data_IF_370979138924
#
_entry.id   IF_370979138924
#
_cell.length_a   1.000
_cell.length_b   1.000
_cell.length_c   1.000
_cell.angle_alpha   90.00
_cell.angle_beta   90.00
_cell.angle_gamma   90.00
#
_symmetry.space_group_name_H-M   'P 1'
#
loop_
_entity.id
_entity.type
_entity.pdbx_description
1 polymer ?
#
# COMPACT_ATOMS: atom_id res chain seq x y z
N UNK A 1 36.25 -23.17 3.35
CA UNK A 1 35.67 -22.12 3.17
C UNK A 1 35.87 -22.18 1.52
N UNK A 2 35.08 -22.09 0.41
CA UNK A 2 35.13 -22.12 -1.19
C UNK A 2 34.56 -20.07 -1.08
N UNK A 3 35.67 -19.86 -1.66
CA UNK A 3 35.49 -18.18 -1.40
C UNK A 3 34.63 -18.29 -3.15
N UNK A 4 33.57 -17.48 -2.58
CA UNK A 4 32.69 -16.60 -3.47
C UNK A 4 33.12 -16.04 -4.10
N UNK A 5 33.20 -15.90 -5.67
CA UNK A 5 33.76 -14.30 -6.63
C UNK A 5 32.73 -13.37 -6.19
N UNK A 6 32.48 -12.20 -6.35
CA UNK A 6 31.89 -10.91 -6.59
C UNK A 6 30.70 -11.32 -8.19
N UNK A 7 30.01 -10.68 -7.79
CA UNK A 7 28.69 -10.83 -9.14
C UNK A 7 29.33 -9.41 -9.54
N UNK A 8 29.41 -8.90 -10.47
CA UNK A 8 29.78 -7.31 -10.73
C UNK A 8 28.45 -6.93 -11.32
N UNK A 9 27.61 -7.73 -12.16
CA UNK A 9 26.62 -7.11 -12.28
C UNK A 9 25.63 -7.01 -11.58
N UNK A 10 25.69 -7.30 -10.07
CA UNK A 10 24.70 -6.84 -8.77
C UNK A 10 25.30 -5.80 -8.33
N UNK A 11 26.54 -5.37 -8.36
CA UNK A 11 27.15 -4.34 -7.93
C UNK A 11 26.63 -2.43 -8.98
N UNK A 12 26.90 -3.12 -10.83
CA UNK A 12 26.35 -2.70 -11.46
C UNK A 12 25.01 -1.89 -11.29
N UNK A 13 23.96 -2.60 -11.37
CA UNK A 13 22.32 -2.93 -11.12
C UNK A 13 22.14 -2.27 -9.70
N UNK A 14 22.69 -2.15 -8.56
CA UNK A 14 22.57 -0.97 -7.68
C UNK A 14 22.77 0.15 -8.07
N UNK A 15 24.26 0.41 -8.51
CA UNK A 15 24.41 1.79 -8.29
C UNK A 15 23.41 2.38 -9.56
N UNK A 16 22.97 1.81 -10.76
CA UNK A 16 22.17 2.15 -11.48
C UNK A 16 20.86 2.25 -11.51
N UNK A 17 20.72 1.53 -10.63
CA UNK A 17 19.07 1.55 -9.84
C UNK A 17 19.17 2.68 -8.87
N UNK A 18 20.12 3.24 -8.48
CA UNK A 18 20.11 4.51 -7.33
C UNK A 18 20.63 3.69 -6.12
N UNK A 19 20.92 2.25 -6.20
CA UNK A 19 21.51 2.00 -4.49
C UNK A 19 22.84 2.26 -4.08
N UNK A 20 23.71 3.14 -4.70
CA UNK A 20 24.69 3.51 -4.09
C UNK A 20 25.30 3.74 -2.74
N UNK A 21 24.18 4.27 -2.49
CA UNK A 21 23.80 4.62 -0.93
C UNK A 21 24.65 3.27 0.48
N UNK A 22 24.49 2.17 -0.53
CA UNK A 22 24.83 0.70 0.21
C UNK A 22 26.16 0.68 0.75
N UNK A 23 27.68 1.57 -0.01
CA UNK A 23 28.49 1.55 0.82
C UNK A 23 28.50 2.62 1.63
N UNK A 24 27.47 3.05 2.05
CA UNK A 24 27.75 4.15 3.53
C UNK A 24 27.87 3.22 4.62
N UNK A 25 26.68 1.91 4.41
CA UNK A 25 26.93 0.96 5.70
C UNK A 25 27.65 0.42 6.42
N UNK A 26 28.09 0.91 8.12
CA UNK A 26 28.76 0.43 8.62
C UNK A 26 28.36 -0.35 9.70
N UNK A 27 27.31 -0.89 8.82
CA UNK A 27 27.03 -2.48 10.16
C UNK A 27 26.42 -2.46 11.45
N UNK A 28 25.57 -1.53 11.72
CA UNK A 28 25.25 -0.91 12.88
C UNK A 28 24.51 -1.73 13.65
N UNK A 29 23.08 -2.52 12.74
CA UNK A 29 22.71 -3.20 13.15
C UNK A 29 20.91 -2.89 13.34
N UNK A 30 20.86 -1.48 13.34
CA UNK A 30 19.16 -0.72 13.56
C UNK A 30 18.57 -1.56 12.86
N UNK A 31 18.99 -1.37 11.31
CA UNK A 31 17.89 -2.13 10.32
C UNK A 31 17.18 -3.62 10.83
N UNK A 32 18.45 -4.58 11.76
CA UNK A 32 17.10 -5.73 12.01
C UNK A 32 17.00 -5.45 13.31
N UNK A 33 17.10 -4.89 14.03
CA UNK A 33 16.86 -4.68 15.62
C UNK A 33 14.96 -3.83 15.38
N UNK A 34 14.79 -3.18 14.20
CA UNK A 34 13.25 -2.47 13.81
C UNK A 34 12.73 -3.58 13.08
N UNK A 35 12.74 -4.18 12.03
CA UNK A 35 12.43 -5.32 11.18
C UNK A 35 11.16 -6.18 11.55
N UNK A 36 10.39 -6.26 11.25
CA UNK A 36 9.01 -6.60 11.50
C UNK A 36 8.91 -8.29 11.82
N UNK A 37 10.35 -8.64 10.37
CA UNK A 37 10.35 -9.97 9.83
C UNK A 37 10.68 -10.53 11.37
N UNK A 38 11.64 -9.66 12.04
CA UNK A 38 12.33 -10.27 13.29
C UNK A 38 11.53 -10.79 14.61
N UNK A 39 10.39 -10.79 14.74
CA UNK A 39 9.00 -10.53 15.34
C UNK A 39 8.39 -12.57 15.12
N UNK A 40 8.73 -12.78 13.95
CA UNK A 40 8.07 -13.86 13.30
C UNK A 40 9.35 -15.49 12.85
N UNK A 41 10.28 -14.78 12.64
CA UNK A 41 11.62 -15.35 12.12
C UNK A 41 12.80 -15.08 12.35
N UNK A 42 14.07 -15.59 11.83
CA UNK A 42 15.08 -15.16 11.35
C UNK A 42 15.37 -14.17 10.15
N UNK A 43 15.31 -12.85 10.27
CA UNK A 43 15.65 -12.01 9.26
C UNK A 43 16.69 -10.94 9.24
N UNK A 44 17.74 -10.68 8.56
CA UNK A 44 18.98 -9.63 8.43
C UNK A 44 18.92 -9.18 7.81
N UNK A 45 18.29 -7.71 7.46
CA UNK A 45 18.17 -6.39 6.48
C UNK A 45 19.80 -6.26 6.30
N UNK A 46 20.42 -6.47 7.93
CA UNK A 46 22.21 -6.05 7.29
C UNK A 46 22.68 -6.98 6.49
N UNK A 47 22.41 -8.38 6.75
CA UNK A 47 23.21 -9.04 5.91
C UNK A 47 23.36 -9.16 4.04
N UNK A 48 21.94 -8.85 3.96
CA UNK A 48 21.41 -8.42 2.77
C UNK A 48 21.90 -6.85 2.16
N UNK A 49 22.07 -6.05 3.01
CA UNK A 49 22.60 -4.57 2.68
C UNK A 49 24.41 -5.31 2.27
N UNK A 50 25.13 -6.00 3.31
CA UNK A 50 26.43 -6.15 3.45
C UNK A 50 26.73 -7.08 2.14
N UNK A 51 25.99 -8.25 1.34
CA UNK A 51 25.94 -9.01 0.89
C UNK A 51 25.92 -8.38 -0.73
N UNK A 52 24.68 -7.49 -0.76
CA UNK A 52 24.26 -6.63 -2.25
C UNK A 52 25.69 -5.51 -2.18
N UNK A 53 27.10 -4.80 -0.77
CA UNK A 53 28.07 -4.31 -0.92
C UNK A 53 29.30 -5.12 -1.48
N UNK A 54 28.78 -6.49 -1.82
CA UNK A 54 30.22 -7.15 -2.50
C UNK A 54 29.56 -7.67 -3.38
N UNK A 55 28.63 -7.47 -4.24
CA UNK A 55 28.19 -8.59 -5.19
C UNK A 55 27.74 -10.16 -4.90
N UNK A 56 27.72 -10.63 -3.72
CA UNK A 56 27.23 -11.93 -3.04
C UNK A 56 25.82 -11.99 -3.05
N UNK A 57 25.09 -11.10 -3.43
CA UNK A 57 23.59 -11.65 -2.91
C UNK A 57 22.90 -12.50 -3.71
N UNK A 58 22.61 -13.36 -3.43
CA UNK A 58 21.61 -14.36 -4.08
C UNK A 58 20.24 -14.28 -4.36
N UNK A 59 20.39 -13.56 -5.68
CA UNK A 59 18.76 -13.67 -6.03
C UNK A 59 17.56 -14.67 -6.67
N UNK A 60 18.41 -15.68 -6.27
CA UNK A 60 17.42 -16.93 -6.23
C UNK A 60 16.86 -17.11 -4.77
N UNK A 61 17.30 -16.42 -3.68
CA UNK A 61 17.15 -16.62 -2.90
C UNK A 61 15.47 -16.34 -2.38
N UNK A 62 14.56 -16.37 -1.33
CA UNK A 62 13.67 -15.81 -0.77
C UNK A 62 13.94 -14.31 -0.02
N UNK A 63 15.24 -13.96 0.26
CA UNK A 63 15.52 -13.25 1.94
C UNK A 63 14.93 -11.87 1.14
N UNK A 64 15.82 -11.85 -0.46
CA UNK A 64 15.46 -9.75 -0.98
C UNK A 64 14.09 -10.08 -1.13
N UNK A 65 13.30 -10.74 -1.21
CA UNK A 65 11.49 -10.71 -1.25
C UNK A 65 10.87 -10.68 0.20
N UNK A 66 11.51 -10.70 1.35
CA UNK A 66 10.77 -11.13 2.31
C UNK A 66 10.38 -9.33 2.93
N UNK A 67 11.52 -8.27 2.43
CA UNK A 67 11.17 -6.73 2.60
C UNK A 67 9.83 -6.03 1.95
N UNK A 68 9.11 -5.85 2.58
CA UNK A 68 7.70 -5.37 2.77
C UNK A 68 7.93 -3.77 2.56
N UNK A 69 9.16 -3.15 1.84
CA UNK A 69 8.90 -1.75 1.34
C UNK A 69 8.17 -1.03 2.79
N UNK A 70 8.19 -1.33 4.26
CA UNK A 70 7.69 -0.59 4.84
C UNK A 70 8.27 0.37 5.52
N UNK A 71 9.57 0.66 5.22
CA UNK A 71 10.18 2.00 5.72
C UNK A 71 10.74 1.95 7.06
N UNK A 72 10.16 0.97 8.01
CA UNK A 72 10.67 1.22 9.84
C UNK A 72 12.36 1.54 9.86
N UNK A 73 13.01 0.41 8.80
CA UNK A 73 14.55 0.28 9.05
C UNK A 73 15.11 1.88 8.43
N UNK A 74 14.71 2.07 7.03
CA UNK A 74 14.67 3.34 6.63
C UNK A 74 14.84 5.01 7.49
N UNK A 75 14.08 4.84 8.54
CA UNK A 75 13.55 6.03 9.00
C UNK A 75 14.86 6.34 10.42
N UNK A 76 15.55 4.68 10.48
CA UNK A 76 15.95 4.91 11.70
C UNK A 76 17.52 4.78 11.57
N UNK A 77 18.17 4.75 9.69
CA UNK A 77 18.84 4.54 9.62
C UNK A 77 19.99 6.60 9.29
N UNK A 78 21.20 5.98 10.07
CA UNK A 78 22.31 7.01 10.56
C UNK A 78 22.61 7.04 9.37
N UNK A 79 22.82 7.06 8.33
CA UNK A 79 23.71 7.16 7.56
C UNK A 79 22.46 6.79 5.72
N UNK A 80 21.58 6.60 5.97
CA UNK A 80 20.12 6.90 4.41
C UNK A 80 21.02 5.87 3.84
N UNK A 81 21.33 4.56 4.16
CA UNK A 81 21.85 3.82 2.97
C UNK A 81 20.81 3.04 2.02
N UNK A 82 19.57 3.71 2.27
CA UNK A 82 18.47 3.55 0.67
C UNK A 82 17.94 1.99 0.96
N UNK A 83 17.70 1.43 2.37
CA UNK A 83 17.25 0.08 2.25
C UNK A 83 16.68 -0.74 1.37
N UNK A 84 15.48 0.56 1.09
CA UNK A 84 14.05 0.00 0.41
C UNK A 84 14.80 -0.08 -1.67
N UNK A 85 15.42 1.10 -2.32
CA UNK A 85 16.09 1.24 -3.17
C UNK A 85 17.00 -0.32 -3.79
N UNK A 86 17.87 -0.52 -2.30
CA UNK A 86 18.77 -1.79 -2.78
C UNK A 86 17.77 -2.96 -2.60
N UNK A 87 16.90 -3.15 -2.01
CA UNK A 87 16.23 -4.16 -2.28
C UNK A 87 15.48 -4.22 -3.37
N UNK A 88 14.71 -3.17 -3.57
CA UNK A 88 14.18 -3.42 -5.07
C UNK A 88 14.92 -3.42 -6.83
N UNK A 89 16.13 -2.56 -6.51
CA UNK A 89 17.29 -3.23 -6.93
C UNK A 89 17.47 -4.70 -7.30
N UNK A 90 17.78 -5.27 -6.08
CA UNK A 90 18.27 -6.69 -6.51
C UNK A 90 17.07 -7.51 -6.52
N UNK A 91 15.81 -6.70 -7.03
CA UNK A 91 14.22 -8.13 -6.85
C UNK A 91 13.96 -7.21 -8.71
N UNK A 92 14.84 -6.34 -9.03
CA UNK A 92 14.92 -5.90 -10.74
C UNK A 92 15.59 -7.05 -11.40
N UNK A 93 16.71 -7.26 -11.09
CA UNK A 93 17.72 -8.46 -11.08
C UNK A 93 17.17 -9.56 -11.16
N UNK A 94 16.28 -9.89 -10.15
CA UNK A 94 15.53 -11.62 -10.42
C UNK A 94 14.46 -11.56 -11.22
N UNK A 95 13.73 -10.37 -11.18
CA UNK A 95 12.77 -10.32 -12.53
C UNK A 95 13.19 -10.21 -13.94
N UNK A 96 14.12 -9.67 -13.98
CA UNK A 96 15.40 -9.52 -15.34
C UNK A 96 15.32 -10.97 -15.94
N UNK A 97 16.19 -11.91 -14.84
CA UNK A 97 16.70 -13.20 -15.34
C UNK A 97 15.15 -13.69 -15.09
N UNK A 98 14.05 -13.96 -14.57
CA UNK A 98 12.64 -14.76 -14.57
C UNK A 98 13.31 -15.12 -13.23
N UNK A 99 13.98 -14.94 -12.54
CA UNK A 99 13.58 -15.92 -11.17
C UNK A 99 13.22 -15.13 -10.01
N UNK A 100 12.17 -16.46 -9.95
CA UNK A 100 11.13 -16.39 -9.00
C UNK A 100 10.65 -17.28 -7.87
N UNK A 101 11.69 -17.22 -6.47
CA UNK A 101 11.17 -18.54 -5.79
C UNK A 101 9.98 -19.10 -5.49
N UNK A 102 9.10 -19.77 -4.58
CA UNK A 102 7.96 -20.77 -5.12
C UNK A 102 7.34 -19.69 -4.09
N UNK A 103 7.12 -19.13 -2.98
CA UNK A 103 6.39 -18.11 -2.29
C UNK A 103 5.95 -16.78 -3.24
N UNK A 104 6.78 -16.64 -4.32
CA UNK A 104 6.90 -15.18 -5.04
C UNK A 104 6.02 -15.67 -6.47
N UNK A 105 6.27 -16.87 -6.97
CA UNK A 105 5.46 -17.19 -8.15
C UNK A 105 4.14 -16.51 -8.65
N UNK A 106 3.10 -16.37 -7.94
CA UNK A 106 1.89 -15.66 -7.91
C UNK A 106 1.98 -14.59 -8.69
N UNK A 107 3.43 -13.46 -8.71
CA UNK A 107 3.79 -11.98 -9.05
C UNK A 107 3.52 -12.66 -10.88
N UNK A 108 3.88 -13.70 -11.30
CA UNK A 108 4.06 -13.81 -12.86
C UNK A 108 2.55 -13.79 -13.08
N UNK A 109 1.39 -14.57 -12.53
CA UNK A 109 -0.28 -13.99 -12.81
C UNK A 109 -0.39 -12.49 -12.46
N UNK A 110 0.37 -12.08 -12.09
CA UNK A 110 -0.07 -10.56 -11.88
C UNK A 110 0.66 -9.29 -12.57
N UNK A 111 1.39 -10.17 -13.18
CA UNK A 111 2.33 -9.36 -14.32
C UNK A 111 1.51 -9.66 -15.71
N UNK A 112 1.11 -10.61 -15.87
CA UNK A 112 0.56 -11.05 -17.22
C UNK A 112 -0.98 -10.43 -17.14
N UNK A 113 -1.94 -10.70 -16.01
CA UNK A 113 -2.90 -9.58 -15.99
C UNK A 113 -2.73 -8.30 -16.19
N UNK A 114 -1.52 -7.35 -15.78
CA UNK A 114 -1.19 -6.24 -15.91
C UNK A 114 -1.02 -5.75 -17.23
N UNK A 115 -0.24 -6.72 -18.24
CA UNK A 115 0.32 -6.47 -19.71
C UNK A 115 -1.64 -7.03 -20.13
N UNK A 116 -2.70 -7.75 -20.23
CA UNK A 116 -3.42 -7.78 -20.74
C UNK A 116 -4.58 -7.34 -20.49
N UNK A 117 -4.80 -6.92 -19.49
CA UNK A 117 -5.97 -6.32 -19.13
C UNK A 117 -5.63 -5.15 -18.16
N UNK A 118 -4.60 -4.45 -17.80
CA UNK A 118 -5.01 -3.63 -17.02
C UNK A 118 -4.47 -3.42 -15.41
N UNK A 119 -4.82 -4.78 -14.71
CA UNK A 119 -5.54 -4.89 -13.90
C UNK A 119 -4.47 -6.61 -13.14
N UNK A 120 -4.09 -6.42 -12.06
CA UNK A 120 -3.53 -7.52 -11.60
C UNK A 120 -4.11 -8.73 -11.32
N UNK A 121 -5.58 -8.98 -11.27
CA UNK A 121 -6.22 -10.03 -11.69
C UNK A 121 -7.09 -11.00 -12.63
N UNK A 122 -6.24 -10.06 -13.66
CA UNK A 122 -6.72 -10.58 -15.34
C UNK A 122 -8.03 -10.24 -15.50
N UNK A 123 -8.84 -9.99 -14.64
CA UNK A 123 -10.35 -9.74 -14.96
C UNK A 123 -10.61 -8.08 -15.87
N UNK A 124 -11.96 -8.58 -16.80
CA UNK A 124 -11.81 -7.94 -17.94
C UNK A 124 -12.13 -6.18 -17.64
N UNK A 125 -11.21 -5.69 -17.94
CA UNK A 125 -11.50 -4.18 -18.01
C UNK A 125 -12.70 -3.33 -18.24
N UNK A 126 -13.82 -3.71 -18.44
CA UNK A 126 -15.24 -3.57 -18.25
C UNK A 126 -16.01 -3.82 -17.21
N UNK A 127 -15.39 -4.83 -16.03
CA UNK A 127 -15.88 -4.87 -14.55
C UNK A 127 -14.85 -4.18 -13.89
N UNK A 128 -13.93 -3.76 -14.30
CA UNK A 128 -13.67 -2.03 -13.01
C UNK A 128 -14.49 -1.28 -12.81
N UNK A 129 -15.50 -0.97 -13.29
CA UNK A 129 -16.15 -0.49 -13.02
C UNK A 129 -18.00 -0.41 -12.03
N UNK A 130 -18.13 -1.87 -12.40
CA UNK A 130 -18.92 -2.36 -11.73
C UNK A 130 -19.55 -2.12 -10.41
N UNK A 131 -18.61 -2.08 -9.56
CA UNK A 131 -18.87 -1.81 -8.61
C UNK A 131 -19.73 -0.06 -8.12
N UNK A 132 -19.68 0.55 -9.11
CA UNK A 132 -20.01 1.92 -9.08
C UNK A 132 -21.60 2.07 -9.60
N UNK A 133 -22.38 0.76 -10.34
CA UNK A 133 -23.65 0.78 -10.27
C UNK A 133 -24.29 0.74 -9.60
N UNK A 134 -25.84 1.79 -9.74
CA UNK A 134 -26.83 1.84 -8.83
C UNK A 134 -26.03 2.96 -7.92
N UNK A 135 -25.08 3.47 -7.52
CA UNK A 135 -24.25 4.46 -6.49
C UNK A 135 -24.07 6.14 -7.18
N UNK A 136 -25.02 6.05 -8.16
CA UNK A 136 -24.53 7.95 -8.73
C UNK A 136 -23.24 8.23 -8.64
N UNK A 137 -22.08 7.68 -9.20
CA UNK A 137 -20.90 7.72 -9.56
C UNK A 137 -20.68 8.05 -11.47
N UNK A 138 -20.19 9.30 -11.75
CA UNK A 138 -20.10 9.85 -13.15
C UNK A 138 -19.12 8.90 -13.87
N UNK A 139 -19.28 9.21 -14.83
CA UNK A 139 -17.91 8.84 -15.84
C UNK A 139 -17.06 10.20 -15.92
N UNK A 140 -15.64 10.55 -15.36
CA UNK A 140 -15.26 11.41 -15.56
C UNK A 140 -14.96 12.45 -16.91
N UNK A 141 -15.35 13.59 -16.08
CA UNK A 141 -15.18 14.54 -17.24
C UNK A 141 -14.16 16.07 -17.18
N UNK A 142 -13.88 16.77 -18.34
CA UNK A 142 -12.97 17.36 -17.87
C UNK A 142 -13.62 18.80 -17.12
N UNK A 143 -13.47 19.28 -16.15
CA UNK A 143 -14.53 20.51 -15.63
C UNK A 143 -14.64 19.93 -13.73
N UNK A 144 -14.95 18.58 -14.08
CA UNK A 144 -15.56 17.95 -12.43
C UNK A 144 -13.93 18.35 -11.68
N UNK A 145 -14.61 18.46 -10.48
CA UNK A 145 -13.62 18.73 -9.00
C UNK A 145 -12.28 17.77 -8.73
N UNK A 146 -13.00 16.25 -8.67
CA UNK A 146 -12.06 15.29 -8.80
C UNK A 146 -12.28 14.38 -9.80
N UNK A 147 -11.18 13.20 -10.01
CA UNK A 147 -11.28 12.16 -10.60
C UNK A 147 -10.94 10.87 -9.21
N UNK A 148 -12.01 10.02 -8.53
CA UNK A 148 -11.71 8.94 -7.99
C UNK A 148 -11.52 7.80 -8.66
N UNK A 149 -9.94 7.48 -8.51
CA UNK A 149 -9.38 6.44 -8.33
C UNK A 149 -9.38 5.58 -7.07
N UNK A 150 -10.27 4.65 -7.28
CA UNK A 150 -10.26 3.63 -6.34
C UNK A 150 -9.39 2.60 -6.30
N UNK A 151 -8.63 2.28 -7.21
CA UNK A 151 -7.15 1.37 -7.11
C UNK A 151 -8.24 -0.27 -7.47
N UNK A 152 -6.95 -0.94 -7.92
CA UNK A 152 -7.56 -2.70 -8.24
C UNK A 152 -8.45 -3.47 -7.19
N UNK A 153 -8.06 -3.25 -6.12
CA UNK A 153 -8.74 -3.87 -4.66
C UNK A 153 -9.95 -3.20 -4.58
N UNK A 154 -10.14 -2.25 -4.39
CA UNK A 154 -11.68 -1.51 -4.18
C UNK A 154 -12.81 -1.54 -5.87
N UNK A 155 -11.91 -2.09 -6.66
CA UNK A 155 -12.60 -1.97 -7.89
C UNK A 155 -12.96 -3.50 -8.29
N UNK A 156 -12.03 -4.35 -7.87
CA UNK A 156 -12.25 -5.98 -8.40
C UNK A 156 -12.69 -6.87 -6.74
N UNK A 157 -11.93 -7.04 -6.08
CA UNK A 157 -12.34 -7.65 -4.92
C UNK A 157 -13.46 -7.36 -4.10
N UNK A 158 -14.51 -8.28 -3.43
CA UNK A 158 -15.33 -8.32 -3.31
C UNK A 158 -15.61 -7.65 -1.63
N UNK A 159 -14.50 -7.94 -1.12
CA UNK A 159 -14.98 -7.43 0.43
C UNK A 159 -14.72 -5.67 0.30
N UNK A 160 -13.78 -5.17 -0.61
CA UNK A 160 -13.39 -3.89 -0.74
C UNK A 160 -13.94 -3.04 -2.10
N UNK A 161 -15.14 -3.39 -2.63
CA UNK A 161 -15.83 -3.26 -3.05
C UNK A 161 -16.56 -2.45 -2.23
N UNK A 162 -16.80 -3.10 -1.23
CA UNK A 162 -17.73 -2.15 -0.48
C UNK A 162 -17.16 -0.58 0.38
N UNK A 163 -15.56 -0.93 -0.04
CA UNK A 163 -15.13 1.04 0.90
C UNK A 163 -15.31 1.81 -0.74
N UNK A 164 -15.18 1.18 -2.04
CA UNK A 164 -14.95 2.08 -3.02
C UNK A 164 -16.83 2.48 -3.21
N UNK A 165 -17.70 1.98 -2.74
CA UNK A 165 -19.46 2.22 -2.59
C UNK A 165 -19.32 3.09 -1.50
N UNK A 166 -18.66 2.81 -0.28
CA UNK A 166 -18.61 3.60 0.81
C UNK A 166 -18.35 5.01 0.70
N UNK A 167 -17.03 5.24 0.19
CA UNK A 167 -15.97 5.83 -0.51
C UNK A 167 -17.47 7.18 -1.35
N UNK A 168 -18.09 6.59 -2.50
CA UNK A 168 -18.50 7.39 -3.51
C UNK A 168 -20.01 7.76 -3.21
N UNK A 169 -20.43 6.87 -1.68
CA UNK A 169 -21.62 7.60 -1.20
C UNK A 169 -21.30 8.95 -0.11
N UNK A 170 -20.21 9.03 0.67
CA UNK A 170 -19.48 10.21 1.35
C UNK A 170 -19.17 10.79 0.22
N UNK A 171 -18.79 11.41 -0.76
CA UNK A 171 -18.40 12.03 -2.21
C UNK A 171 -19.99 12.78 -2.33
N UNK A 172 -20.84 11.98 -2.41
CA UNK A 172 -22.35 12.45 -2.94
C UNK A 172 -22.54 13.10 -1.74
N UNK A 173 -22.92 12.48 -0.74
CA UNK A 173 -23.19 13.37 0.60
C UNK A 173 -22.77 14.22 1.04
N UNK A 174 -21.21 15.07 0.29
CA UNK A 174 -20.80 15.92 0.25
C UNK A 174 -21.20 16.84 -0.45
N UNK A 175 -21.87 16.24 -1.67
CA UNK A 175 -21.91 17.44 -2.74
C UNK A 175 -20.40 17.24 -3.70
N UNK A 176 -19.78 16.43 -3.77
CA UNK A 176 -18.18 16.48 -4.77
C UNK A 176 -18.79 16.31 -6.28
N UNK A 177 -18.47 17.11 -7.33
CA UNK A 177 -18.38 16.63 -8.44
C UNK A 177 -17.58 16.22 -8.75
N UNK A 178 -17.51 14.74 -8.67
CA UNK A 178 -16.59 13.62 -8.82
C UNK A 178 -17.04 12.52 -9.92
N UNK A 179 -16.27 12.00 -10.96
CA UNK A 179 -16.16 11.01 -11.52
C UNK A 179 -15.15 10.26 -11.92
N UNK A 180 -15.29 8.83 -12.72
CA UNK A 180 -14.66 7.87 -12.71
C UNK A 180 -13.98 7.21 -14.21
N UNK A 181 -12.63 6.82 -14.54
CA UNK A 181 -12.94 6.90 -15.73
C UNK A 181 -12.80 5.22 -16.06
N UNK A 182 -13.18 4.39 -15.29
CA UNK A 182 -13.69 2.78 -15.77
C UNK A 182 -12.90 2.03 -16.15
N UNK A 183 -13.19 1.47 -17.86
CA UNK A 183 -12.02 0.65 -18.46
C UNK A 183 -11.17 1.66 -19.00
N UNK A 184 -10.96 2.52 -19.06
CA UNK A 184 -10.09 3.37 -19.40
C UNK A 184 -8.99 3.68 -18.23
N UNK A 185 -9.10 3.34 -16.85
CA UNK A 185 -8.30 2.98 -15.89
C UNK A 185 -7.39 2.03 -15.88
N UNK A 186 -6.05 2.02 -15.75
CA UNK A 186 -4.83 0.57 -15.27
C UNK A 186 -4.83 1.11 -14.19
N UNK A 187 -3.82 -0.45 -13.26
CA UNK A 187 -3.30 -0.43 -12.13
C UNK A 187 -2.15 0.89 -12.29
N UNK A 188 -2.31 1.66 -10.79
CA UNK A 188 -1.37 2.66 -10.66
C UNK A 188 0.38 1.88 -10.82
N UNK A 189 0.47 0.68 -10.99
CA UNK A 189 2.02 0.10 -11.11
C UNK A 189 2.53 -0.29 -10.19
N UNK A 190 2.23 0.06 -8.14
CA UNK A 190 2.98 0.56 -7.30
C UNK A 190 3.38 -1.14 -6.95
N UNK A 191 2.75 -2.61 -7.15
CA UNK A 191 2.99 -3.84 -6.78
C UNK A 191 4.40 -4.04 -7.51
N UNK A 192 4.09 -4.06 -8.87
CA UNK A 192 5.39 -4.63 -9.86
C UNK A 192 6.37 -3.53 -10.05
N UNK A 193 6.16 -2.71 -9.72
CA UNK A 193 7.68 -1.67 -9.42
C UNK A 193 8.28 -2.17 -8.30
N UNK A 194 7.41 -2.72 -7.14
CA UNK A 194 8.35 -2.69 -5.80
C UNK A 194 8.24 -4.86 -5.97
N UNK A 195 8.04 -5.46 -6.96
CA UNK A 195 8.58 -6.32 -7.26
C UNK A 195 9.60 -6.71 -8.55
N UNK A 196 10.25 -5.58 -9.35
CA UNK A 196 11.41 -4.97 -9.82
C UNK A 196 11.21 -5.09 -11.32
N UNK A 197 9.81 -4.83 -11.91
CA UNK A 197 9.23 -4.95 -13.26
C UNK A 197 9.01 -3.97 -13.89
N UNK A 198 10.41 -2.70 -13.65
CA UNK A 198 10.38 -1.40 -13.84
C UNK A 198 9.60 -1.19 -15.47
N UNK A 199 9.90 -2.31 -16.62
CA UNK A 199 9.62 -1.76 -17.62
C UNK A 199 8.16 -1.70 -17.89
N UNK A 200 7.12 -2.76 -17.14
CA UNK A 200 5.66 -3.00 -16.73
C UNK A 200 5.32 -1.55 -16.13
N UNK A 201 5.66 -1.11 -15.04
CA UNK A 201 5.77 0.09 -14.30
C UNK A 201 5.81 1.53 -14.95
N UNK A 202 6.81 1.10 -16.20
CA UNK A 202 6.87 2.25 -16.94
C UNK A 202 5.30 2.87 -17.93
N UNK A 203 5.25 1.49 -18.85
CA UNK A 203 4.16 0.99 -19.39
C UNK A 203 2.54 1.51 -18.51
N UNK A 204 2.64 0.85 -17.82
CA UNK A 204 1.07 1.48 -16.82
C UNK A 204 1.15 3.01 -16.30
N UNK A 205 2.57 3.79 -16.28
CA UNK A 205 2.74 4.98 -15.83
C UNK A 205 2.44 5.57 -17.21
N UNK A 206 2.52 5.77 -18.23
CA UNK A 206 3.08 6.03 -19.53
C UNK A 206 1.15 6.52 -19.58
N UNK A 207 0.85 4.96 -19.78
CA UNK A 207 -0.90 5.00 -20.30
C UNK A 207 -1.86 5.50 -19.53
N UNK A 208 -1.44 5.68 -18.16
CA UNK A 208 -2.36 6.04 -16.97
C UNK A 208 -2.15 8.07 -17.39
N UNK A 209 -0.79 8.45 -17.05
CA UNK A 209 -0.69 9.66 -17.21
C UNK A 209 -0.90 9.96 -18.80
N UNK A 210 -1.42 9.12 -19.41
CA UNK A 210 -1.79 9.48 -21.29
C UNK A 210 -3.37 9.85 -20.75
N UNK A 211 -4.11 8.71 -20.16
CA UNK A 211 -5.17 8.78 -19.91
C UNK A 211 -5.69 10.40 -18.80
N UNK A 212 -5.04 10.59 -18.26
CA UNK A 212 -5.21 11.60 -17.36
C UNK A 212 -5.36 12.67 -17.68
N UNK A 213 -4.16 13.16 -18.41
CA UNK A 213 -3.76 14.54 -19.43
C UNK A 213 -5.04 14.13 -20.65
N UNK A 214 -5.62 13.40 -21.39
CA UNK A 214 -6.27 13.72 -22.57
C UNK A 214 -7.88 13.87 -22.12
N UNK A 215 -8.16 13.52 -20.22
CA UNK A 215 -9.67 13.48 -19.99
C UNK A 215 -9.59 15.33 -18.80
N UNK A 216 -8.55 15.69 -18.98
CA UNK A 216 -7.93 16.95 -18.24
C UNK A 216 -8.21 17.15 -16.45
N UNK A 217 -7.96 15.57 -16.36
CA UNK A 217 -7.54 15.50 -15.00
C UNK A 217 -6.54 16.56 -14.25
N UNK A 218 -6.97 17.28 -13.21
CA UNK A 218 -6.21 17.95 -12.53
C UNK A 218 -5.74 17.39 -10.95
N UNK A 219 -6.98 16.54 -10.37
CA UNK A 219 -7.20 16.71 -8.55
C UNK A 219 -7.42 15.13 -9.03
N UNK A 220 -6.90 14.45 -8.10
CA UNK A 220 -7.03 12.30 -8.17
C UNK A 220 -7.35 12.37 -6.55
N UNK A 221 -8.42 11.77 -6.23
CA UNK A 221 -8.56 11.28 -5.06
C UNK A 221 -8.38 10.06 -5.20
N UNK A 222 -7.03 9.06 -3.99
CA UNK A 222 -7.28 7.66 -4.32
C UNK A 222 -7.68 7.38 -2.64
N UNK A 223 -8.19 5.91 -2.88
CA UNK A 223 -8.41 4.80 -1.52
C UNK A 223 -7.51 4.05 -0.89
N UNK A 224 -6.18 4.35 -2.15
CA UNK A 224 -5.18 3.22 -0.90
C UNK A 224 -4.11 4.33 -1.15
N UNK A 225 -3.00 4.02 0.35
CA UNK A 225 -2.10 4.39 0.04
C UNK A 225 -1.02 4.35 -0.36
N UNK A 226 -0.82 3.29 -1.52
CA UNK A 226 0.49 2.60 -2.22
C UNK A 226 -0.06 3.36 -3.80
N UNK A 227 -1.63 3.42 -3.72
CA UNK A 227 -1.57 4.23 -5.33
C UNK A 227 -1.23 5.85 -5.11
N UNK A 228 -1.91 6.46 -3.44
CA UNK A 228 -1.23 7.82 -3.22
C UNK A 228 0.48 7.91 -3.35
N UNK A 229 1.19 6.81 -2.54
CA UNK A 229 2.64 6.88 -2.77
C UNK A 229 3.11 6.99 -4.06
N UNK A 230 2.69 6.33 -5.07
CA UNK A 230 2.85 5.75 -6.65
C UNK A 230 2.91 7.44 -7.84
N UNK A 231 1.34 7.64 -7.09
CA UNK A 231 1.26 8.92 -8.03
C UNK A 231 1.90 10.69 -7.60
N UNK A 232 1.72 10.33 -6.44
CA UNK A 232 2.35 11.71 -5.82
C UNK A 232 3.84 11.63 -5.80
N UNK A 233 4.71 10.37 -5.89
CA UNK A 233 6.22 10.40 -5.39
C UNK A 233 7.03 9.95 -6.90
N UNK A 234 6.52 8.84 -7.66
CA UNK A 234 7.18 8.19 -8.99
C UNK A 234 6.35 8.99 -10.16
N UNK A 235 5.33 8.83 -10.37
CA UNK A 235 5.13 9.46 -11.32
C UNK A 235 5.22 11.08 -11.89
N UNK A 236 5.91 11.66 -10.41
CA UNK A 236 6.61 13.27 -10.87
C UNK A 236 8.03 12.41 -11.93
N UNK A 237 8.40 11.19 -11.63
CA UNK A 237 9.89 11.03 -12.70
C UNK A 237 9.52 11.08 -14.45
N UNK A 238 7.93 11.44 -14.20
CA UNK A 238 7.96 11.35 -16.00
C UNK A 238 7.65 13.04 -16.03
N UNK A 239 7.89 13.81 -15.45
CA UNK A 239 8.01 15.19 -15.69
C UNK A 239 6.32 15.76 -15.71
N UNK A 240 5.91 14.59 -14.66
CA UNK A 240 4.10 14.94 -14.75
C UNK A 240 4.07 14.84 -13.21
N UNK A 241 3.29 16.19 -13.10
CA UNK A 241 2.21 16.74 -11.92
C UNK A 241 0.39 16.80 -11.22
N UNK A 242 0.15 15.79 -10.57
CA UNK A 242 -1.12 15.75 -10.95
C UNK A 242 -1.13 16.19 -8.79
N UNK A 243 -2.38 16.75 -8.64
CA UNK A 243 -2.80 16.87 -7.10
C UNK A 243 -3.30 15.57 -6.59
N UNK A 244 -2.64 14.78 -5.79
CA UNK A 244 -2.80 13.55 -5.27
C UNK A 244 -3.71 13.84 -3.60
N UNK A 245 -4.82 13.51 -3.79
CA UNK A 245 -5.31 13.56 -2.31
C UNK A 245 -5.59 11.89 -2.15
N UNK A 246 -5.35 11.79 -0.56
CA UNK A 246 -5.81 10.18 0.42
C UNK A 246 -6.97 10.63 0.86
N UNK A 247 -8.34 9.59 0.37
CA UNK A 247 -9.36 9.42 1.04
C UNK A 247 -9.62 10.19 2.32
N UNK A 248 -8.53 9.87 3.49
CA UNK A 248 -8.32 10.15 4.84
C UNK A 248 -8.06 11.62 5.03
N UNK A 249 -7.53 12.07 4.14
CA UNK A 249 -6.94 13.63 4.08
C UNK A 249 -8.58 14.76 3.36
N UNK A 250 -8.91 13.78 2.67
CA UNK A 250 -9.99 14.46 1.98
C UNK A 250 -11.38 14.56 2.64
N UNK A 251 -11.43 13.35 3.57
CA UNK A 251 -12.62 13.66 4.49
C UNK A 251 -12.22 14.14 5.81
N UNK A 252 -10.77 14.71 5.77
CA UNK A 252 -10.58 15.88 7.07
C UNK A 252 -10.92 17.22 6.85
N UNK A 253 -10.68 17.48 5.28
CA UNK A 253 -11.04 18.56 4.40
C UNK A 253 -12.78 18.82 4.36
N UNK A 254 -13.44 17.85 3.69
CA UNK A 254 -14.39 18.06 4.10
C UNK A 254 -15.30 17.94 4.70
N UNK A 255 -14.90 17.53 6.23
CA UNK A 255 -15.81 17.72 7.66
C UNK A 255 -15.19 19.16 8.07
N UNK A 256 -14.27 19.63 7.54
CA UNK A 256 -14.08 20.91 8.08
C UNK A 256 -14.18 22.03 7.43
N UNK A 257 -14.89 21.93 6.28
CA UNK A 257 -15.25 22.47 5.23
C UNK A 257 -16.98 22.53 5.81
N UNK A 258 -17.33 22.16 6.47
CA UNK A 258 -18.82 21.88 6.67
C UNK A 258 -19.76 21.08 5.64
N UNK A 259 -18.76 20.65 4.54
CA UNK A 259 -19.58 19.87 3.10
C UNK A 259 -20.06 18.45 3.95
N UNK A 260 -19.71 17.80 5.15
CA UNK A 260 -19.47 16.54 5.77
C UNK A 260 -20.30 16.88 7.42
N UNK A 261 -21.42 16.75 7.24
CA UNK A 261 -21.99 16.83 8.57
C UNK A 261 -22.14 15.36 8.95
N UNK A 262 -21.68 14.85 10.38
CA UNK A 262 -21.72 13.49 11.04
C UNK A 262 -23.06 13.85 11.94
N UNK A 263 -23.82 12.89 11.84
CA UNK A 263 -25.06 13.06 12.27
C UNK A 263 -25.53 12.42 13.44
N UNK A 264 -24.97 11.05 13.22
CA UNK A 264 -25.15 9.80 14.18
C UNK A 264 -24.14 9.71 15.02
N UNK A 265 -24.15 8.89 15.95
CA UNK A 265 -23.61 8.50 16.80
C UNK A 265 -23.22 6.74 16.59
N UNK A 266 -21.65 6.82 16.91
CA UNK A 266 -20.55 5.57 16.84
C UNK A 266 -20.47 5.19 17.93
N UNK A 267 -21.10 4.48 19.20
CA UNK A 267 -20.90 3.94 20.10
C UNK A 267 -19.99 2.32 20.54
N UNK A 268 -18.68 2.57 19.64
CA UNK A 268 -17.85 1.91 19.73
C UNK A 268 -16.61 2.44 19.95
N UNK A 269 -15.62 1.33 20.80
CA UNK A 269 -14.36 1.34 20.97
C UNK A 269 -13.41 0.99 20.07
N UNK A 270 -13.40 1.50 19.37
CA UNK A 270 -12.16 1.02 17.87
C UNK A 270 -10.61 1.87 18.28
N UNK A 271 -9.53 0.91 17.75
CA UNK A 271 -7.90 1.06 17.17
C UNK A 271 -7.78 1.43 15.56
N UNK A 272 -6.80 2.62 15.69
CA UNK A 272 -6.54 2.56 14.33
C UNK A 272 -5.27 1.76 13.87
N UNK A 273 -5.11 1.53 13.12
CA UNK A 273 -3.92 1.13 12.66
C UNK A 273 -3.26 2.10 11.05
N UNK A 274 -2.08 2.46 11.43
CA UNK A 274 -1.16 3.36 10.58
C UNK A 274 -0.88 2.42 9.54
N UNK A 275 -1.49 2.70 8.04
CA UNK A 275 -1.05 2.15 6.60
C UNK A 275 0.51 2.84 6.63
N UNK A 276 1.75 2.04 6.40
CA UNK A 276 2.82 2.24 5.99
C UNK A 276 3.37 3.41 5.19
N UNK A 277 2.65 3.13 3.94
CA UNK A 277 2.37 3.86 2.65
C UNK A 277 1.93 5.23 2.89
N UNK A 278 1.05 5.17 4.24
CA UNK A 278 0.59 6.52 4.46
C UNK A 278 1.44 7.86 5.49
N UNK A 279 1.59 6.89 6.26
CA UNK A 279 2.45 7.34 7.18
C UNK A 279 3.85 7.48 6.95
N UNK A 280 4.67 6.29 7.43
CA UNK A 280 6.31 6.65 7.34
C UNK A 280 6.64 6.76 5.99
N UNK A 281 5.83 6.59 4.94
CA UNK A 281 6.52 7.59 3.10
C UNK A 281 5.79 8.25 3.45
N UNK A 282 4.52 9.00 3.63
CA UNK A 282 3.66 10.19 3.32
C UNK A 282 3.95 11.25 4.14
N UNK A 283 4.13 10.95 5.30
CA UNK A 283 3.97 11.51 6.55
C UNK A 283 2.55 12.43 7.55
N UNK A 284 1.51 11.14 6.63
CA UNK A 284 -0.32 11.30 6.83
C UNK A 284 -0.43 10.01 8.54
N UNK A 285 -0.41 11.17 9.46
CA UNK A 285 -0.95 10.26 10.42
C UNK A 285 -2.00 10.79 10.96
N UNK A 286 -2.19 12.55 11.45
CA UNK A 286 -3.39 12.94 12.11
C UNK A 286 -4.79 13.10 11.15
N UNK A 287 -4.86 13.46 10.53
CA UNK A 287 -5.89 13.49 9.55
C UNK A 287 -6.60 12.11 9.53
N UNK A 288 -6.65 10.73 9.83
CA UNK A 288 -7.10 9.57 10.03
C UNK A 288 -7.81 9.98 11.11
N UNK A 289 -7.22 10.24 12.13
CA UNK A 289 -7.17 10.37 13.54
C UNK A 289 -8.60 11.86 13.69
N UNK A 290 -8.09 12.54 13.40
CA UNK A 290 -8.86 13.88 13.42
C UNK A 290 -10.57 13.74 12.94
N UNK A 291 -10.71 12.94 11.59
CA UNK A 291 -12.00 12.04 11.59
C UNK A 291 -12.26 11.13 12.23
N UNK A 292 -11.79 10.04 12.93
CA UNK A 292 -12.74 9.72 13.91
C UNK A 292 -12.84 10.06 15.14
N UNK A 293 -11.98 11.08 15.43
CA UNK A 293 -12.93 11.98 16.89
C UNK A 293 -13.34 12.74 16.86
N UNK A 294 -14.52 13.48 15.55
CA UNK A 294 -14.99 14.21 15.53
C UNK A 294 -16.04 13.25 15.22
N UNK A 295 -16.71 11.72 15.36
CA UNK A 295 -17.29 11.26 15.41
C UNK A 295 -17.95 10.82 16.50
N UNK A 296 -19.31 11.68 17.16
CA UNK A 296 -20.04 11.40 18.44
C UNK A 296 -19.82 10.12 18.87
N UNK A 297 -19.65 9.83 20.09
CA UNK A 297 -19.56 8.84 20.78
C UNK A 297 -18.47 7.06 20.66
N UNK A 298 -17.93 7.84 19.43
CA UNK A 298 -16.31 6.65 19.60
C UNK A 298 -15.43 6.83 20.14
N UNK A 299 -15.05 5.85 20.42
CA UNK A 299 -13.90 5.75 21.82
C UNK A 299 -12.69 5.04 20.70
N UNK A 300 -11.96 6.35 20.36
CA UNK A 300 -10.61 6.00 19.79
C UNK A 300 -9.43 5.68 20.71
N UNK A 301 -8.85 4.26 21.34
CA UNK A 301 -7.98 3.84 21.54
C UNK A 301 -6.23 3.31 20.96
N UNK A 302 -5.28 4.01 21.41
CA UNK A 302 -4.12 3.74 20.49
C UNK A 302 -3.62 2.16 20.54
N UNK A 303 -3.19 1.33 20.03
CA UNK A 303 -2.04 0.74 20.15
C UNK A 303 -0.41 0.92 20.44
N UNK A 304 -0.05 -0.09 21.25
CA UNK A 304 1.31 0.42 21.62
C UNK A 304 2.59 0.82 20.22
N UNK A 305 2.40 0.01 19.54
CA UNK A 305 3.28 0.59 18.33
C UNK A 305 2.10 0.92 17.02
N UNK A 306 2.06 2.21 17.07
CA UNK A 306 1.02 3.45 16.11
C UNK A 306 2.03 4.41 15.68
N UNK A 307 1.63 5.20 14.91
CA UNK A 307 1.94 6.15 13.91
C UNK A 307 3.60 5.80 13.04
N UNK A 308 4.47 6.26 13.40
CA UNK A 308 5.83 5.76 13.01
C UNK A 308 6.44 5.07 13.24
N UNK A 309 6.02 4.51 14.54
CA UNK A 309 6.32 3.19 15.02
C UNK A 309 5.51 1.70 14.88
N UNK A 310 4.66 2.05 14.15
CA UNK A 310 3.16 1.40 14.11
C UNK A 310 3.94 -0.08 12.97
N UNK A 311 3.22 -1.32 13.74
CA UNK A 311 3.61 -2.34 12.96
C UNK A 311 3.46 -2.61 11.71
N UNK A 312 4.16 -3.47 10.57
CA UNK A 312 3.72 -3.26 9.16
C UNK A 312 2.79 -4.80 8.91
N UNK A 313 1.55 -4.42 7.98
CA UNK A 313 0.63 -5.59 8.17
C UNK A 313 1.42 -6.71 7.27
N UNK A 314 1.94 -6.33 6.43
CA UNK A 314 2.67 -7.75 5.66
C UNK A 314 2.92 -7.65 4.41
N UNK A 315 1.89 -6.72 3.23
CA UNK A 315 1.35 -6.95 2.07
C UNK A 315 2.19 -5.92 1.05
N UNK A 316 2.59 -4.93 2.12
CA UNK A 316 3.85 -3.88 1.06
C UNK A 316 4.90 -4.26 0.09
N UNK A 317 5.51 -3.58 -0.57
CA UNK A 317 6.52 -4.23 -1.10
C UNK A 317 6.12 -5.14 -2.33
N UNK A 318 5.56 -5.84 -3.04
CA UNK A 318 4.80 -6.83 -3.83
C UNK A 318 4.93 -7.80 -3.53
N UNK A 319 4.50 -7.88 -1.51
CA UNK A 319 4.19 -9.48 -0.93
C UNK A 319 2.72 -9.62 -0.90
N UNK A 320 2.07 -8.24 -1.15
CA UNK A 320 0.65 -8.74 -1.92
C UNK A 320 0.15 -10.02 -2.78
N UNK A 321 1.05 -10.54 -3.58
CA UNK A 321 1.33 -11.63 -4.08
C UNK A 321 2.25 -12.55 -3.73
N UNK A 322 2.53 -12.61 -2.74
CA UNK A 322 3.39 -13.52 -1.97
C UNK A 322 2.61 -14.55 -1.21
N UNK A 323 2.39 -15.64 -1.31
CA UNK A 323 2.43 -16.76 -0.15
C UNK A 323 3.21 -16.73 1.19
N UNK A 324 2.73 -16.25 2.24
CA UNK A 324 2.95 -16.18 3.53
C UNK A 324 2.13 -16.96 4.75
N UNK A 325 3.11 -17.85 5.11
CA UNK A 325 2.80 -19.36 6.10
C UNK A 325 2.30 -18.17 7.42
N UNK A 326 1.11 -19.03 8.29
CA UNK A 326 0.25 -18.48 9.24
C UNK A 326 1.16 -17.90 10.25
N UNK A 327 2.09 -18.31 10.89
CA UNK A 327 2.99 -18.20 11.79
C UNK A 327 3.91 -16.88 11.60
N UNK A 328 4.43 -17.02 10.40
CA UNK A 328 4.86 -16.00 9.55
C UNK A 328 3.97 -14.35 9.37
N UNK A 329 3.43 -14.39 9.58
CA UNK A 329 2.07 -13.15 9.59
C UNK A 329 2.29 -12.17 10.33
N UNK A 330 2.34 -10.83 9.97
CA UNK A 330 2.79 -9.69 10.67
C UNK A 330 0.96 -9.36 11.39
N UNK A 331 -0.31 -9.51 10.49
CA UNK A 331 -1.22 -9.19 10.72
C UNK A 331 -2.04 -9.98 12.40
N UNK A 332 -1.56 -10.91 11.83
CA UNK A 332 -1.71 -11.87 13.86
C UNK A 332 -1.26 -11.20 14.96
N UNK A 333 -0.10 -10.54 14.49
CA UNK A 333 0.44 -10.19 15.77
C UNK A 333 -0.14 -8.43 15.82
N UNK A 334 -0.85 -8.05 15.01
CA UNK A 334 -1.31 -7.02 14.65
C UNK A 334 -2.66 -6.61 15.03
N UNK A 335 -3.71 -7.84 14.97
CA UNK A 335 -4.89 -8.17 15.73
C UNK A 335 -4.70 -8.55 16.93
N UNK A 336 -3.81 -9.14 17.49
CA UNK A 336 -3.99 -9.42 18.89
C UNK A 336 -3.66 -8.12 19.86
N UNK A 337 -2.72 -6.87 19.03
CA UNK A 337 -2.27 -6.07 20.18
C UNK A 337 -3.98 -5.02 19.96
N UNK A 338 -4.67 -5.27 18.97
CA UNK A 338 -5.60 -4.62 18.62
C UNK A 338 -6.71 -5.09 19.58
N UNK A 339 -6.92 -6.33 19.67
CA UNK A 339 -8.05 -7.16 20.93
C UNK A 339 -7.51 -6.94 22.34
N UNK A 340 -6.08 -6.67 22.35
CA UNK A 340 -5.53 -6.52 23.60
C UNK A 340 -5.33 -5.31 24.30
N UNK A 341 -5.78 -4.13 23.23
CA UNK A 341 -6.52 -2.63 23.90
C UNK A 341 -8.04 -3.03 23.97
N UNK A 342 -8.48 -3.87 23.90
CA UNK A 342 -10.01 -4.11 24.22
C UNK A 342 -10.55 -2.98 22.83
N UNK A 343 -10.38 -3.44 21.78
CA UNK A 343 -10.79 -1.90 20.46
C UNK A 343 -11.74 -3.69 20.20
N UNK A 344 -13.22 -3.08 19.74
CA UNK A 344 -14.06 -4.15 18.92
C UNK A 344 -13.85 -4.21 17.38
N UNK A 345 -13.06 -2.90 16.52
CA UNK A 345 -12.81 -2.92 15.51
C UNK A 345 -11.48 -2.29 15.23
N UNK A 346 -10.69 -3.12 14.57
CA UNK A 346 -9.59 -2.51 13.67
C UNK A 346 -10.11 -1.46 12.53
N UNK A 347 -9.75 -0.07 12.43
CA UNK A 347 -9.63 0.75 11.48
C UNK A 347 -8.70 0.96 11.14
N UNK A 348 -8.58 1.35 9.53
CA UNK A 348 -7.20 1.67 8.44
C UNK A 348 -7.71 2.19 7.38
N UNK A 349 -6.93 2.51 6.60
CA UNK A 349 -6.84 3.28 5.36
C UNK A 349 -6.55 3.04 4.43
N UNK A 350 -6.31 1.44 4.02
CA UNK A 350 -5.22 0.84 3.31
C UNK A 350 -5.92 -0.69 2.72
N UNK A 351 -6.56 -0.49 1.44
CA UNK A 351 -7.38 -2.06 0.92
C UNK A 351 -5.79 -2.96 1.33
N UNK A 352 -4.62 -2.85 1.29
CA UNK A 352 -3.78 -4.23 1.40
C UNK A 352 -3.67 -4.01 2.80
N UNK A 353 -3.87 -3.64 3.68
CA UNK A 353 -3.77 -3.77 5.16
C UNK A 353 -5.21 -4.79 5.89
N UNK A 354 -6.44 -4.09 5.52
CA UNK A 354 -7.75 -4.47 5.28
C UNK A 354 -7.60 -6.34 4.60
N UNK A 355 -7.41 -6.37 3.49
CA UNK A 355 -6.76 -7.48 3.04
C UNK A 355 -6.41 -8.68 4.06
N UNK A 356 -5.24 -8.17 4.20
CA UNK A 356 -4.27 -9.11 5.41
C UNK A 356 -4.76 -8.98 6.23
N UNK A 357 -5.43 -8.18 7.22
CA UNK A 357 -6.31 -8.40 8.27
C UNK A 357 -7.04 -9.25 8.34
N UNK A 358 -8.56 -9.06 7.09
CA UNK A 358 -9.40 -10.43 7.16
C UNK A 358 -8.41 -11.33 7.18
N UNK A 359 -7.88 -11.82 6.11
CA UNK A 359 -7.19 -13.06 6.20
C UNK A 359 -6.71 -13.52 7.41
N UNK A 360 -6.31 -13.15 7.90
CA UNK A 360 -5.56 -13.31 9.36
C UNK A 360 -6.41 -13.64 10.61
N UNK A 361 -7.80 -12.97 10.58
CA UNK A 361 -8.90 -12.74 11.19
C UNK A 361 -9.43 -14.04 10.98
N UNK A 362 -9.82 -14.65 9.45
CA UNK A 362 -10.41 -16.20 9.36
C UNK A 362 -9.98 -17.05 9.72
N UNK A 363 -8.51 -16.77 9.58
CA UNK A 363 -7.27 -17.98 9.78
C UNK A 363 -7.60 -18.27 11.01
N UNK A 364 -7.58 -17.36 11.96
CA UNK A 364 -7.18 -17.29 13.71
C UNK A 364 -8.43 -17.04 14.50
N UNK A 365 -9.38 -17.96 13.47
CA UNK A 365 -10.73 -18.24 13.64
C UNK A 365 -11.41 -16.51 14.74
N UNK A 366 -11.53 -14.91 14.37
CA UNK A 366 -11.52 -14.30 15.48
C UNK A 366 -12.70 -13.07 14.69
N UNK A 367 -13.75 -14.32 14.07
CA UNK A 367 -14.46 -13.43 13.16
C UNK A 367 -15.42 -12.70 14.44
N UNK A 368 -15.52 -13.42 15.58
CA UNK A 368 -16.16 -13.12 16.11
C UNK A 368 -15.92 -12.21 17.30
N UNK A 369 -14.60 -11.97 17.40
CA UNK A 369 -14.11 -11.27 18.16
C UNK A 369 -13.40 -9.86 18.20
N UNK A 370 -13.38 -9.50 16.38
CA UNK A 370 -12.86 -7.83 16.48
C UNK A 370 -13.37 -7.94 14.90
N UNK A 371 -13.64 -6.74 14.55
CA UNK A 371 -14.23 -6.46 13.14
C UNK A 371 -13.08 -5.56 12.38
N UNK A 372 -12.81 -6.15 10.97
CA UNK A 372 -11.63 -5.07 10.48
C UNK A 372 -12.37 -3.83 9.32
N UNK A 373 -12.18 -3.11 9.28
CA UNK A 373 -12.54 -1.63 8.61
C UNK A 373 -12.24 -0.72 7.94
N UNK A 374 -12.44 -0.16 7.13
CA UNK A 374 -11.91 1.02 6.45
C UNK A 374 -12.63 2.24 6.88
N UNK A 375 -11.76 3.33 6.78
CA UNK A 375 -12.40 4.26 7.88
C UNK A 375 -13.34 5.10 6.88
N UNK A 376 -13.54 4.78 6.09
CA UNK A 376 -15.28 5.25 4.79
C UNK A 376 -16.18 4.76 5.80
N UNK A 377 -16.17 3.16 5.53
CA UNK A 377 -17.12 2.36 6.04
C UNK A 377 -17.67 3.45 7.75
N UNK A 378 -16.94 3.11 8.03
CA UNK A 378 -17.31 3.75 9.75
C UNK A 378 -18.21 5.42 9.24
N UNK A 379 -16.97 6.18 8.48
CA UNK A 379 -17.96 7.75 8.41
C UNK A 379 -19.23 7.02 7.91
N UNK A 380 -19.53 6.38 6.30
CA UNK A 380 -20.60 6.12 6.16
C UNK A 380 -21.69 5.89 6.77
N UNK A 381 -21.67 5.17 8.02
CA UNK A 381 -22.69 4.78 8.92
C UNK A 381 -23.54 5.95 9.59
N UNK A 382 -22.78 6.94 9.59
CA UNK A 382 -22.62 7.95 10.66
C UNK A 382 -23.18 9.22 10.07
N UNK A 383 -23.62 9.26 9.05
CA UNK A 383 -23.84 10.51 7.93
C UNK A 383 -25.14 10.41 7.18
#
# INVERSE_FOLDING_TARGET
MDTEAPIKEVIEEIKESGGDAVKFCYQCGKCDTVCPWNKVRTFSMRKLIREATFGLTEIEHEEIWRCTTCGKCAQICPRDVQQIQNMVALRRMATGYGVFPAAIKPVRAASAGLTSDGNPFGEERTKRAEWAKGHSVQTFEEGMEILYFPGCYPSYDARLKKVAVATAKILNKAGVEFGILGAGENCCGESIRKTGNEELFKQLARENIKTFIDNGVKRILVSSPHCYHTFRNEYPEFNVHFEIVHISQYLFELINEGRLQISKEYAKKITYHDPCYLGRHNGIYDEPREVLKKIPGLELIEMPESRENSFCCGMGGGRIWAETPMFERFANLRLEQAIGVGAEELVTACPYCITNFEDSRVVLNYDDVIQVKDITEILQEVI
#
